data_IF_525190325683
#
_entry.id   IF_525190325683
#
_cell.length_a   1.000
_cell.length_b   1.000
_cell.length_c   1.000
_cell.angle_alpha   90.00
_cell.angle_beta   90.00
_cell.angle_gamma   90.00
#
_symmetry.space_group_name_H-M   'P 1'
#
loop_
_entity.id
_entity.type
_entity.pdbx_description
1 polymer ?
#
# COMPACT_ATOMS: atom_id res chain seq x y z
N UNK A 1 7.81 -12.31 7.70
CA UNK A 1 6.61 -12.32 7.10
C UNK A 1 5.68 -11.37 7.45
N UNK A 2 4.78 -11.04 6.82
CA UNK A 2 4.48 -9.69 6.66
C UNK A 2 2.92 -10.11 7.30
N UNK A 3 2.57 -9.36 8.72
CA UNK A 3 1.63 -9.68 9.34
C UNK A 3 0.67 -9.27 8.57
N UNK A 4 -0.39 -9.83 8.26
CA UNK A 4 -2.48 -9.67 7.56
C UNK A 4 -3.04 -9.14 8.58
N UNK A 5 -3.79 -8.54 8.32
CA UNK A 5 -4.71 -8.09 8.68
C UNK A 5 -5.79 -7.60 8.33
N UNK A 6 -7.67 -8.20 8.71
CA UNK A 6 -8.17 -8.43 7.70
C UNK A 6 -8.83 -7.08 7.80
N UNK A 7 -9.83 -6.96 7.02
CA UNK A 7 -10.32 -5.80 5.94
C UNK A 7 -11.37 -5.00 7.30
N UNK A 8 -11.59 -6.08 8.02
CA UNK A 8 -12.90 -5.97 9.32
C UNK A 8 -12.69 -4.94 10.46
N UNK A 9 -10.94 -4.98 10.38
CA UNK A 9 -10.36 -4.32 11.67
C UNK A 9 -9.33 -3.19 10.84
N UNK A 10 -9.09 -3.08 9.73
CA UNK A 10 -8.41 -2.31 9.36
C UNK A 10 -8.04 -1.01 9.37
N UNK A 11 -10.00 -0.36 9.28
CA UNK A 11 -9.80 0.88 9.61
C UNK A 11 -9.36 1.39 11.55
N UNK A 12 -10.00 0.50 11.95
CA UNK A 12 -10.07 0.66 13.59
C UNK A 12 -8.62 0.37 14.24
N UNK A 13 -7.98 -0.54 13.43
CA UNK A 13 -6.30 -0.57 13.47
C UNK A 13 -5.57 0.69 13.42
N UNK A 14 -5.86 1.58 12.41
CA UNK A 14 -5.19 2.43 11.72
C UNK A 14 -5.35 3.71 12.68
N UNK A 15 -6.52 3.81 13.19
CA UNK A 15 -7.45 4.80 13.41
C UNK A 15 -6.76 4.91 15.20
N UNK A 16 -6.35 4.01 15.71
CA UNK A 16 -5.51 3.98 16.74
C UNK A 16 -4.19 4.20 17.04
N UNK A 17 -3.22 4.17 15.62
CA UNK A 17 -2.41 4.31 15.38
C UNK A 17 -1.89 5.54 14.85
N UNK A 18 -2.06 6.85 15.05
CA UNK A 18 -2.11 7.70 14.53
C UNK A 18 -1.11 8.59 13.73
N UNK A 19 0.10 7.84 14.21
CA UNK A 19 1.77 8.30 14.43
C UNK A 19 2.29 7.58 13.38
N UNK A 20 1.52 6.35 12.67
CA UNK A 20 1.88 5.51 11.96
C UNK A 20 1.92 6.26 10.50
N UNK A 21 3.27 5.79 9.87
CA UNK A 21 3.47 5.90 8.38
C UNK A 21 3.09 5.05 7.23
N UNK A 22 2.61 5.40 6.80
CA UNK A 22 0.85 4.31 5.79
C UNK A 22 1.04 4.48 4.76
N UNK A 23 1.54 3.50 3.89
CA UNK A 23 1.44 3.67 2.27
C UNK A 23 0.11 2.88 1.89
N UNK A 24 -0.69 3.76 1.09
CA UNK A 24 -1.10 2.57 0.47
C UNK A 24 -0.85 2.16 -1.15
N UNK A 25 -0.74 0.88 -1.27
CA UNK A 25 -0.20 0.84 -2.83
C UNK A 25 -1.15 0.38 -3.68
N UNK A 26 -0.95 0.62 -4.78
CA UNK A 26 -2.47 0.59 -5.72
C UNK A 26 -3.72 1.39 -5.21
N UNK A 27 -3.43 2.17 -4.76
CA UNK A 27 -4.62 2.92 -4.57
C UNK A 27 -5.69 3.40 -5.32
N UNK A 28 -5.78 3.24 -6.58
CA UNK A 28 -6.50 3.51 -7.64
C UNK A 28 -6.99 4.86 -7.25
N UNK A 29 -8.58 5.35 -7.23
CA UNK A 29 -9.37 6.40 -6.78
C UNK A 29 -9.90 6.42 -5.25
N UNK A 30 -9.41 4.95 -4.71
CA UNK A 30 -10.09 4.82 -3.83
C UNK A 30 -9.03 5.03 -2.60
N UNK A 31 -7.86 5.71 -2.34
CA UNK A 31 -7.00 5.53 -1.31
C UNK A 31 -7.14 5.55 0.24
N UNK A 32 -6.91 5.12 0.75
CA UNK A 32 -7.35 4.86 2.69
C UNK A 32 -7.23 6.64 2.84
N UNK A 33 -7.83 6.93 3.75
CA UNK A 33 -7.92 8.32 4.29
C UNK A 33 -7.11 8.25 5.54
N UNK A 34 -6.07 7.03 5.92
CA UNK A 34 -5.19 7.31 6.94
C UNK A 34 -3.50 7.28 6.42
N UNK A 35 -3.90 7.03 5.39
CA UNK A 35 -2.57 6.31 4.33
C UNK A 35 -1.84 7.69 4.28
N UNK A 36 -0.23 7.90 4.67
CA UNK A 36 0.46 9.07 4.52
C UNK A 36 0.99 9.12 3.20
N UNK A 37 1.25 8.18 2.51
CA UNK A 37 1.90 8.09 1.10
C UNK A 37 0.58 7.04 0.49
N UNK A 38 0.28 7.66 -0.98
CA UNK A 38 -0.23 6.80 -1.70
C UNK A 38 0.95 6.74 -3.02
N UNK A 39 0.11 5.34 -3.60
CA UNK A 39 1.28 4.96 -4.90
C UNK A 39 0.19 4.35 -5.76
N UNK A 40 0.52 4.30 -6.62
CA UNK A 40 -0.13 3.69 -8.27
C UNK A 40 0.71 3.75 -9.29
N UNK A 41 0.32 2.08 -10.32
CA UNK A 41 1.35 2.30 -11.94
C UNK A 41 0.72 3.51 -12.34
N UNK A 42 -0.83 3.85 -12.38
CA UNK A 42 -0.46 4.85 -13.38
C UNK A 42 -1.23 6.29 -13.09
N UNK A 43 -0.75 7.00 -13.57
CA UNK A 43 -0.07 8.23 -13.07
C UNK A 43 -2.01 9.37 -12.45
N UNK A 44 -2.05 8.82 -11.30
CA UNK A 44 -3.14 9.73 -10.58
C UNK A 44 -2.81 11.24 -10.23
N UNK A 45 -1.67 11.54 -10.35
CA UNK A 45 -1.04 12.56 -9.80
C UNK A 45 -2.35 14.09 -10.16
N UNK A 46 -2.73 14.05 -11.01
CA UNK A 46 -3.99 15.10 -11.05
C UNK A 46 -5.10 14.71 -9.88
N UNK A 47 -5.38 13.29 -9.76
CA UNK A 47 -6.55 13.17 -9.07
C UNK A 47 -6.23 13.67 -7.53
N UNK A 48 -5.19 13.11 -7.49
CA UNK A 48 -4.48 13.26 -5.90
C UNK A 48 -4.16 14.50 -5.46
N UNK A 49 -4.20 15.53 -6.60
CA UNK A 49 -3.39 17.06 -5.99
C UNK A 49 -3.24 17.66 -4.61
N UNK A 50 -2.31 17.73 -4.14
CA UNK A 50 -2.55 17.53 -3.09
C UNK A 50 -2.43 16.94 -1.99
N UNK A 51 -2.12 15.46 -2.41
CA UNK A 51 -2.21 14.24 -1.76
C UNK A 51 -0.19 13.96 -2.12
N UNK A 52 0.27 13.23 -0.88
CA UNK A 52 1.87 12.77 -1.05
C UNK A 52 1.61 11.42 -1.92
N UNK A 53 0.88 11.97 -3.53
CA UNK A 53 1.00 10.44 -4.39
C UNK A 53 2.40 10.34 -5.23
N UNK A 54 2.78 8.90 -5.70
CA UNK A 54 4.07 8.80 -6.11
C UNK A 54 3.52 7.53 -6.75
N UNK A 55 3.98 7.66 -8.27
CA UNK A 55 3.78 6.83 -9.01
C UNK A 55 4.66 5.61 -9.30
N UNK A 56 4.27 4.67 -9.16
CA UNK A 56 5.33 3.44 -9.06
C UNK A 56 5.38 2.48 -10.37
N UNK A 57 6.23 1.69 -10.12
CA UNK A 57 6.15 0.71 -11.90
C UNK A 57 5.96 -0.42 -10.90
N UNK A 58 6.24 -1.98 -12.01
CA UNK A 58 6.07 -3.42 -10.71
C UNK A 58 7.69 -3.78 -10.39
N UNK A 59 8.54 -2.67 -10.41
CA UNK A 59 9.73 -3.00 -10.22
C UNK A 59 9.90 -2.84 -8.78
N UNK A 60 11.06 -2.23 -8.18
CA UNK A 60 11.66 -2.55 -6.87
C UNK A 60 10.62 -0.92 -6.43
N UNK A 61 10.01 -1.04 -5.64
CA UNK A 61 8.98 -0.16 -4.88
C UNK A 61 10.71 1.27 -4.51
N UNK A 62 10.18 2.66 -4.87
CA UNK A 62 11.26 3.56 -4.32
C UNK A 62 11.28 4.32 -2.79
N UNK A 63 10.74 3.11 -1.92
CA UNK A 63 10.70 3.17 -0.58
C UNK A 63 12.08 2.51 0.10
N UNK A 64 12.42 3.11 1.19
CA UNK A 64 13.77 2.31 1.63
C UNK A 64 12.72 1.05 2.88
N UNK A 65 13.80 0.37 3.11
CA UNK A 65 13.21 -0.45 3.93
C UNK A 65 12.87 -0.55 5.54
N UNK A 66 11.52 -1.00 5.43
CA UNK A 66 11.10 -0.87 7.07
C UNK A 66 10.37 0.54 6.93
N UNK A 67 10.49 1.73 5.89
CA UNK A 67 10.36 2.77 5.99
C UNK A 67 8.73 3.18 6.37
N UNK A 68 7.66 2.33 6.40
CA UNK A 68 6.60 2.41 6.34
C UNK A 68 6.15 1.21 7.67
N UNK A 69 5.35 1.71 8.82
CA UNK A 69 4.56 1.11 10.08
C UNK A 69 3.33 0.72 9.39
N UNK A 70 2.84 0.54 8.33
CA UNK A 70 2.09 -0.14 7.71
C UNK A 70 1.25 -0.09 6.35
N UNK A 71 1.59 -1.41 5.30
CA UNK A 71 1.00 -0.99 4.08
C UNK A 71 0.19 -1.94 3.87
N UNK A 72 -1.09 -1.24 2.99
CA UNK A 72 -2.30 -1.17 2.32
C UNK A 72 -1.93 -1.82 0.76
N UNK A 73 -2.71 -2.77 0.13
CA UNK A 73 -2.35 -3.12 -1.29
C UNK A 73 -3.44 -3.53 -1.46
N UNK A 74 -4.41 -2.97 -2.05
CA UNK A 74 -5.85 -3.80 -2.36
C UNK A 74 -6.20 -4.16 -3.66
N UNK A 75 -5.28 -3.48 -4.86
CA UNK A 75 -5.78 -3.51 -5.87
C UNK A 75 -4.53 -3.51 -7.20
N UNK A 76 -3.54 -3.59 -6.41
CA UNK A 76 -2.23 -3.75 -7.57
C UNK A 76 -1.76 -5.12 -8.08
N UNK A 77 -1.93 -5.83 -6.88
CA UNK A 77 -1.64 -7.34 -6.84
C UNK A 77 -2.49 -8.02 -8.47
N UNK A 78 -3.72 -7.85 -8.81
CA UNK A 78 -4.06 -8.18 -10.02
C UNK A 78 -3.37 -7.97 -11.41
N UNK A 79 -2.03 -6.39 -11.09
CA UNK A 79 -1.90 -5.99 -12.44
C UNK A 79 -0.39 -6.65 -12.59
N UNK A 80 0.08 -6.93 -11.30
CA UNK A 80 1.36 -7.37 -11.51
C UNK A 80 2.35 -8.65 -12.22
N UNK A 81 2.73 -8.92 -12.90
CA UNK A 81 3.54 -9.63 -13.17
C UNK A 81 3.97 -11.35 -12.08
N UNK A 82 4.82 -10.26 -11.23
CA UNK A 82 6.00 -11.03 -10.42
C UNK A 82 5.40 -10.63 -9.22
N UNK A 83 4.00 -11.65 -9.03
CA UNK A 83 3.44 -11.56 -7.75
C UNK A 83 4.73 -11.57 -6.54
N UNK A 84 5.39 -12.84 -6.25
CA UNK A 84 6.25 -13.05 -5.43
C UNK A 84 7.36 -11.79 -5.58
N UNK A 85 7.45 -11.34 -6.22
CA UNK A 85 8.75 -10.37 -6.33
C UNK A 85 7.75 -9.13 -5.42
N UNK A 86 6.80 -8.67 -5.99
CA UNK A 86 5.83 -7.85 -5.37
C UNK A 86 5.70 -7.63 -4.22
N UNK A 87 5.13 -9.12 -3.52
CA UNK A 87 5.09 -9.84 -2.16
C UNK A 87 6.14 -9.36 -0.90
N UNK A 88 7.80 -9.88 -1.93
CA UNK A 88 9.00 -9.48 -1.31
C UNK A 88 8.95 -8.02 -1.08
N UNK A 89 8.60 -6.93 -1.89
CA UNK A 89 8.74 -5.48 -1.94
C UNK A 89 8.27 -4.65 -0.36
N UNK A 90 6.84 -5.06 -0.31
CA UNK A 90 5.51 -4.93 0.51
C UNK A 90 5.86 -5.41 1.70
N UNK A 91 6.89 -6.52 2.15
CA UNK A 91 7.68 -7.06 3.11
C UNK A 91 9.32 -6.34 3.77
N UNK A 92 9.87 -5.64 2.25
CA UNK A 92 10.69 -4.71 2.65
C UNK A 92 10.24 -3.53 2.73
N UNK A 93 9.35 -3.32 2.95
CA UNK A 93 9.04 -1.70 2.97
C UNK A 93 7.72 -1.67 4.30
N UNK A 94 7.75 -2.56 5.01
CA UNK A 94 6.36 -2.97 5.98
C UNK A 94 6.65 -3.92 6.95
N UNK A 95 6.53 -4.03 8.25
CA UNK A 95 6.32 -5.72 8.85
C UNK A 95 5.02 -5.55 9.29
N UNK A 96 3.99 -4.81 8.49
CA UNK A 96 2.66 -5.20 9.07
C UNK A 96 1.67 -4.17 7.70
N UNK A 97 0.49 -4.84 7.28
CA UNK A 97 -0.07 -4.79 6.27
C UNK A 97 -1.36 -5.36 6.17
N UNK A 98 -1.78 -5.16 5.08
CA UNK A 98 -3.54 -5.44 4.44
C UNK A 98 -3.06 -5.98 3.28
N UNK A 99 -3.25 -6.80 3.13
CA UNK A 99 -3.53 -7.17 1.21
C UNK A 99 -5.06 -7.89 0.72
N UNK A 100 -5.24 -7.48 -0.23
CA UNK A 100 -6.13 -8.26 -0.52
C UNK A 100 -5.86 -9.07 -2.08
N UNK A 101 -5.91 -10.42 -1.84
CA UNK A 101 -5.76 -11.30 -2.75
C UNK A 101 -7.05 -10.87 -3.74
N UNK A 102 -6.43 -11.14 -5.23
CA UNK A 102 -7.75 -11.43 -6.12
C UNK A 102 -8.59 -12.50 -5.82
N UNK A 103 -9.52 -12.52 -6.59
CA UNK A 103 -11.08 -13.40 -6.06
C UNK A 103 -11.09 -14.27 -7.17
N UNK A 104 -11.30 -15.70 -7.16
CA UNK A 104 -11.48 -16.33 -8.04
C UNK A 104 -13.17 -16.45 -8.53
#
# INVERSE_FOLDING_TARGET
MLKRTSIKFLNSTLSKNPTWNIADIGCGYSANKYATVIADIQDLSNFYEGKNFIKIDEKKLPFDDKEFDFVIASHVIEHVEDFEFFIKELERISSRGYIELPSR
#
